data_IF_395218611309
#
_entry.id   IF_395218611309
#
_cell.length_a   1.000
_cell.length_b   1.000
_cell.length_c   1.000
_cell.angle_alpha   90.00
_cell.angle_beta   90.00
_cell.angle_gamma   90.00
#
_symmetry.space_group_name_H-M   'P 1'
#
loop_
_entity.id
_entity.type
_entity.pdbx_description
1 polymer ?
#
# COMPACT_ATOMS: atom_id res chain seq x y z
N UNK A 1 18.16 47.77 10.20
CA UNK A 1 17.30 47.01 10.87
C UNK A 1 16.23 47.30 11.35
N UNK A 2 14.77 46.87 10.38
CA UNK A 2 13.84 47.21 10.08
C UNK A 2 12.98 46.34 10.59
N UNK A 3 12.03 46.30 11.64
CA UNK A 3 11.09 45.29 12.13
C UNK A 3 9.92 45.51 11.68
N UNK A 4 9.62 44.14 10.45
CA UNK A 4 7.80 43.97 10.22
C UNK A 4 7.13 43.27 10.93
N UNK A 5 6.84 43.63 11.61
CA UNK A 5 5.31 43.07 12.88
C UNK A 5 4.12 42.53 11.76
N UNK A 6 4.14 41.42 11.79
CA UNK A 6 2.76 40.73 11.21
C UNK A 6 1.95 40.34 12.39
N UNK A 7 0.51 41.29 12.07
CA UNK A 7 -0.31 40.56 12.54
C UNK A 7 -1.53 40.18 12.33
N UNK A 8 -1.83 39.06 13.13
CA UNK A 8 -2.17 37.50 12.78
C UNK A 8 -3.80 37.48 13.76
N UNK A 9 -4.84 38.06 12.39
CA UNK A 9 -6.31 37.99 12.79
C UNK A 9 -6.56 36.74 12.43
N UNK A 10 -6.82 35.68 13.68
CA UNK A 10 -7.61 34.53 13.93
C UNK A 10 -9.35 34.75 13.59
N UNK A 11 -9.60 34.11 12.79
CA UNK A 11 -10.96 34.19 12.14
C UNK A 11 -11.84 32.73 13.12
N UNK A 12 -12.87 32.67 13.47
CA UNK A 12 -13.44 31.79 14.25
C UNK A 12 -14.27 31.50 13.46
N UNK A 13 -14.55 29.99 12.90
CA UNK A 13 -15.59 29.66 12.16
C UNK A 13 -16.34 28.73 13.27
N UNK A 14 -17.48 28.93 13.30
CA UNK A 14 -18.86 28.39 14.06
C UNK A 14 -19.08 27.24 13.41
N UNK A 15 -19.26 25.93 13.33
CA UNK A 15 -19.66 24.83 13.16
C UNK A 15 -21.37 24.94 13.39
N UNK A 16 -22.50 24.79 12.18
CA UNK A 16 -23.44 24.92 12.95
C UNK A 16 -23.71 23.68 11.88
N UNK A 17 -24.59 22.70 13.26
CA UNK A 17 -24.66 21.57 12.70
C UNK A 17 -26.27 21.37 12.14
N UNK A 18 -26.87 20.69 10.88
CA UNK A 18 -28.20 20.85 10.48
C UNK A 18 -28.39 19.50 10.92
N UNK A 19 -29.51 19.08 10.90
CA UNK A 19 -30.61 18.04 10.92
C UNK A 19 -30.35 16.74 10.56
N UNK A 20 -30.40 15.57 10.59
CA UNK A 20 -30.60 14.72 10.11
C UNK A 20 -32.12 14.12 9.95
N UNK A 21 -32.81 13.80 9.12
CA UNK A 21 -34.12 12.86 8.93
C UNK A 21 -34.02 11.76 9.14
N UNK A 22 -34.72 11.29 9.90
CA UNK A 22 -34.91 9.97 10.36
C UNK A 22 -36.05 8.90 9.30
N UNK A 23 -35.36 7.87 8.37
CA UNK A 23 -36.10 7.16 7.47
C UNK A 23 -36.71 6.12 8.25
N UNK A 24 -38.00 5.53 8.58
CA UNK A 24 -38.81 4.39 9.24
C UNK A 24 -38.47 3.18 7.77
N UNK A 25 -38.56 2.27 8.20
CA UNK A 25 -39.10 1.07 7.65
C UNK A 25 -40.01 0.64 7.31
N UNK A 26 -40.47 0.36 6.10
CA UNK A 26 -41.67 -0.23 5.77
C UNK A 26 -41.10 -2.06 5.63
N UNK A 27 -42.08 -2.76 6.38
CA UNK A 27 -42.30 -4.06 6.29
C UNK A 27 -43.12 -4.58 5.17
N UNK A 28 -42.22 -5.53 4.30
CA UNK A 28 -42.93 -6.21 2.93
C UNK A 28 -43.30 -7.48 3.36
N UNK A 29 -44.34 -8.19 3.77
CA UNK A 29 -45.07 -9.59 3.73
C UNK A 29 -44.98 -10.06 2.61
N UNK A 30 -44.02 -11.26 2.68
CA UNK A 30 -44.34 -11.89 1.46
C UNK A 30 -44.88 -13.61 1.71
N UNK A 31 -46.09 -14.07 1.09
CA UNK A 31 -46.30 -15.52 1.33
C UNK A 31 -45.95 -16.28 0.64
N UNK A 32 -45.55 -17.34 0.52
CA UNK A 32 -45.22 -18.72 0.26
C UNK A 32 -46.09 -19.30 -0.79
N UNK A 33 -46.59 -19.61 -2.34
CA UNK A 33 -47.05 -20.23 -2.78
C UNK A 33 -46.35 -21.72 -2.83
N UNK A 34 -46.95 -22.50 -2.86
CA UNK A 34 -46.37 -24.09 -2.63
C UNK A 34 -47.45 -24.65 -4.01
N UNK A 35 -46.69 -24.81 -5.01
CA UNK A 35 -46.84 -25.92 -6.38
C UNK A 35 -46.56 -27.18 -6.28
N UNK A 36 -47.22 -28.41 -6.56
CA UNK A 36 -47.25 -29.62 -6.06
C UNK A 36 -47.26 -30.04 -7.76
N UNK A 37 -45.99 -30.89 -8.16
CA UNK A 37 -45.92 -31.29 -9.12
C UNK A 37 -46.01 -33.00 -9.38
N UNK A 38 -46.94 -33.17 -9.96
CA UNK A 38 -47.21 -34.89 -9.98
C UNK A 38 -45.59 -35.79 -10.18
N UNK A 39 -45.20 -37.08 -9.64
CA UNK A 39 -44.94 -37.65 -9.95
C UNK A 39 -44.91 -38.81 -11.10
N UNK A 40 -44.27 -39.01 -12.11
CA UNK A 40 -44.36 -40.01 -13.69
C UNK A 40 -43.38 -41.02 -13.09
N UNK A 41 -43.53 -42.22 -12.95
CA UNK A 41 -42.64 -43.23 -12.56
C UNK A 41 -42.12 -44.19 -14.11
N UNK A 42 -41.24 -43.96 -14.60
CA UNK A 42 -40.77 -45.01 -15.58
C UNK A 42 -40.04 -45.97 -15.39
N UNK A 43 -40.48 -47.35 -15.31
CA UNK A 43 -39.92 -48.34 -15.58
C UNK A 43 -39.12 -48.35 -16.68
N UNK A 44 -37.36 -48.56 -16.48
CA UNK A 44 -36.84 -49.24 -17.65
C UNK A 44 -35.75 -50.36 -16.95
N UNK A 45 -35.52 -51.09 -17.33
CA UNK A 45 -34.05 -51.74 -16.89
C UNK A 45 -33.01 -51.55 -17.53
N UNK A 46 -31.66 -51.40 -16.06
CA UNK A 46 -30.34 -51.34 -17.65
C UNK A 46 -29.75 -52.40 -17.98
N UNK A 47 -29.25 -52.54 -18.96
CA UNK A 47 -28.33 -53.05 -19.76
C UNK A 47 -27.40 -52.52 -19.40
N UNK A 48 -26.25 -53.32 -18.72
CA UNK A 48 -24.85 -52.72 -18.72
C UNK A 48 -23.98 -52.47 -19.92
N UNK A 49 -23.99 -51.52 -20.63
CA UNK A 49 -22.69 -50.83 -21.45
C UNK A 49 -21.81 -50.22 -20.72
N UNK A 50 -20.22 -50.96 -20.55
CA UNK A 50 -19.59 -49.62 -20.30
C UNK A 50 -19.15 -48.77 -21.27
N UNK A 51 -19.53 -47.58 -20.76
CA UNK A 51 -18.75 -46.69 -21.54
C UNK A 51 -17.54 -45.88 -20.69
N UNK A 52 -16.71 -46.27 -21.65
CA UNK A 52 -15.28 -45.71 -21.74
C UNK A 52 -15.46 -44.13 -21.88
N UNK A 53 -15.60 -43.15 -20.63
CA UNK A 53 -15.64 -42.09 -20.50
C UNK A 53 -13.97 -41.54 -20.35
N UNK A 54 -13.50 -40.28 -21.27
CA UNK A 54 -11.54 -39.98 -21.25
C UNK A 54 -12.13 -39.72 -20.03
N UNK A 55 -10.47 -39.81 -19.69
CA UNK A 55 -10.63 -38.93 -18.50
C UNK A 55 -9.79 -37.66 -18.46
N UNK A 56 -10.84 -36.73 -18.37
CA UNK A 56 -9.48 -35.23 -18.57
C UNK A 56 -9.12 -35.16 -17.10
N UNK A 57 -7.40 -35.17 -17.68
CA UNK A 57 -6.46 -34.60 -16.97
C UNK A 57 -6.46 -33.42 -16.57
N UNK A 58 -6.71 -33.52 -15.32
CA UNK A 58 -6.62 -31.84 -14.89
C UNK A 58 -5.46 -30.74 -15.39
N UNK A 59 -5.96 -30.02 -16.02
CA UNK A 59 -4.93 -28.64 -16.76
C UNK A 59 -4.47 -27.84 -15.44
N UNK A 60 -2.85 -28.21 -14.91
CA UNK A 60 -2.02 -27.21 -13.88
C UNK A 60 -3.25 -25.67 -14.16
N UNK A 61 -3.79 -25.77 -12.87
CA UNK A 61 -4.49 -24.32 -12.62
C UNK A 61 -2.78 -23.23 -12.81
N UNK A 62 -2.98 -22.26 -12.97
CA UNK A 62 -1.57 -21.41 -13.73
C UNK A 62 -1.32 -20.45 -12.18
N UNK A 63 -0.05 -21.65 -11.96
CA UNK A 63 0.60 -20.90 -10.96
C UNK A 63 1.29 -19.41 -10.83
N UNK A 64 0.74 -18.32 -9.71
CA UNK A 64 1.25 -17.45 -9.70
C UNK A 64 2.94 -17.31 -9.69
N UNK A 65 3.42 -16.74 -10.15
CA UNK A 65 5.28 -16.53 -10.61
C UNK A 65 5.77 -15.43 -9.46
N UNK A 66 6.29 -15.91 -8.26
CA UNK A 66 6.70 -14.69 -7.61
C UNK A 66 7.93 -14.35 -7.76
N UNK A 67 7.84 -13.23 -7.74
CA UNK A 67 9.20 -11.98 -8.20
C UNK A 67 10.65 -12.73 -7.29
N UNK A 68 11.62 -12.99 -8.21
CA UNK A 68 12.82 -13.20 -7.19
C UNK A 68 12.92 -12.26 -6.11
N UNK A 69 13.24 -13.14 -5.31
CA UNK A 69 13.80 -12.27 -3.95
C UNK A 69 12.75 -11.12 -2.96
N UNK A 70 11.48 -11.48 -3.25
CA UNK A 70 10.40 -11.49 -2.20
C UNK A 70 10.55 -12.66 -0.92
N UNK A 71 10.60 -11.55 0.07
CA UNK A 71 10.40 -13.10 1.51
C UNK A 71 9.44 -12.16 2.09
N UNK A 72 8.67 -13.14 2.54
CA UNK A 72 7.79 -12.80 3.74
C UNK A 72 8.10 -12.14 5.12
N UNK A 73 8.01 -10.87 5.35
CA UNK A 73 8.83 -9.77 6.54
C UNK A 73 8.43 -10.34 7.94
N UNK A 74 9.60 -10.88 8.82
CA UNK A 74 9.44 -11.41 9.89
C UNK A 74 8.21 -10.21 11.16
N UNK A 75 8.12 -11.01 12.06
CA UNK A 75 6.42 -10.62 12.80
C UNK A 75 7.36 -9.92 14.16
N UNK A 76 8.54 -9.48 14.22
CA UNK A 76 9.00 -8.80 15.23
C UNK A 76 9.13 -7.59 14.91
N UNK A 77 8.45 -6.75 16.36
CA UNK A 77 7.97 -5.49 16.21
C UNK A 77 8.71 -4.69 17.37
N UNK A 78 9.70 -5.17 17.64
CA UNK A 78 10.18 -4.45 18.65
C UNK A 78 11.27 -3.31 17.70
N UNK A 79 10.79 -2.09 18.99
CA UNK A 79 11.53 -1.11 18.66
C UNK A 79 12.49 -0.95 18.56
N UNK A 80 13.86 -0.27 17.34
CA UNK A 80 15.16 -0.13 17.44
C UNK A 80 15.29 1.45 16.57
N UNK A 81 16.38 2.21 17.25
CA UNK A 81 16.82 3.26 16.96
C UNK A 81 18.18 2.85 16.03
N UNK A 82 17.79 3.64 14.75
CA UNK A 82 18.83 3.72 13.36
C UNK A 82 19.39 4.65 13.12
N UNK A 83 20.43 4.93 13.18
CA UNK A 83 21.30 6.69 12.73
C UNK A 83 20.12 7.62 13.49
N UNK A 84 19.55 7.49 14.55
CA UNK A 84 18.73 8.35 15.33
C UNK A 84 17.18 8.38 15.27
N UNK A 85 17.16 7.21 14.00
CA UNK A 85 15.62 7.14 13.50
C UNK A 85 15.15 5.98 14.22
N UNK A 86 13.91 6.13 14.96
CA UNK A 86 13.08 5.11 15.22
C UNK A 86 12.46 4.37 14.33
N UNK A 87 12.29 2.62 14.77
CA UNK A 87 11.57 2.14 13.60
C UNK A 87 11.24 0.31 14.25
N UNK A 88 10.63 -0.23 13.81
CA UNK A 88 10.55 -1.82 14.31
C UNK A 88 11.06 -2.26 13.58
N UNK A 89 11.59 -3.87 13.86
CA UNK A 89 12.71 -4.67 13.65
C UNK A 89 11.89 -4.92 12.36
N UNK A 90 11.63 -5.30 11.80
CA UNK A 90 9.99 -6.07 10.83
C UNK A 90 10.75 -5.35 9.59
N UNK A 91 10.11 -3.61 10.11
CA UNK A 91 10.92 -2.48 9.17
C UNK A 91 12.11 -2.46 9.14
N UNK A 92 12.89 -2.64 9.56
CA UNK A 92 14.28 -3.11 9.49
C UNK A 92 15.02 -4.25 8.76
N UNK A 93 14.19 -5.21 8.99
CA UNK A 93 14.85 -6.66 8.49
C UNK A 93 14.27 -6.41 7.04
N UNK A 94 12.96 -5.53 6.50
CA UNK A 94 12.66 -5.34 5.25
C UNK A 94 13.67 -4.69 4.81
N UNK A 95 14.31 -3.34 5.03
CA UNK A 95 15.42 -2.50 4.61
C UNK A 95 16.59 -3.33 4.76
N UNK A 96 17.00 -4.79 5.05
CA UNK A 96 18.45 -4.81 5.28
C UNK A 96 17.91 -5.95 3.77
N UNK A 97 16.80 -6.51 3.82
CA UNK A 97 16.31 -7.16 2.25
C UNK A 97 16.52 -6.77 1.21
N UNK A 98 15.94 -5.04 1.36
CA UNK A 98 16.09 -4.17 0.43
C UNK A 98 17.67 -4.13 -0.09
N UNK A 99 18.48 -3.24 0.72
CA UNK A 99 19.87 -3.16 1.02
C UNK A 99 20.67 -4.35 -0.03
N UNK A 100 20.18 -5.83 0.34
CA UNK A 100 20.78 -6.84 -0.12
C UNK A 100 20.31 -6.83 -1.53
N UNK A 101 19.24 -6.48 -2.33
CA UNK A 101 18.36 -6.19 -3.53
C UNK A 101 18.75 -5.61 -4.71
N UNK A 102 19.38 -4.36 -4.00
CA UNK A 102 19.87 -2.86 -4.72
C UNK A 102 21.27 -3.12 -4.69
N UNK A 103 22.00 -3.51 -4.01
CA UNK A 103 23.48 -3.26 -4.01
C UNK A 103 24.01 -2.22 -4.42
N UNK A 104 23.83 -1.16 -4.50
CA UNK A 104 24.49 -0.10 -4.88
C UNK A 104 24.94 0.41 -3.30
N UNK A 105 25.05 2.03 -3.66
CA UNK A 105 25.79 2.96 -2.54
C UNK A 105 25.21 3.61 -1.82
N UNK A 106 23.70 4.08 -1.89
CA UNK A 106 22.64 4.56 -0.83
C UNK A 106 22.35 3.39 0.29
N UNK A 107 22.82 3.62 1.56
CA UNK A 107 22.61 3.02 2.63
C UNK A 107 21.28 2.66 3.51
N UNK A 108 20.86 2.05 3.46
CA UNK A 108 19.34 2.00 3.84
C UNK A 108 19.21 1.72 5.32
N UNK A 109 20.10 1.14 5.54
CA UNK A 109 20.10 0.61 7.02
C UNK A 109 21.09 1.46 8.29
N UNK A 110 21.27 2.63 7.34
CA UNK A 110 22.49 4.10 8.28
C UNK A 110 21.79 5.55 7.96
N UNK A 111 23.13 5.44 7.30
CA UNK A 111 23.17 7.39 6.99
C UNK A 111 21.64 7.65 6.19
N UNK A 112 21.35 7.04 4.80
CA UNK A 112 20.52 7.87 4.12
C UNK A 112 18.82 7.51 4.74
N UNK A 113 19.06 6.81 5.87
CA UNK A 113 17.56 6.61 6.54
C UNK A 113 17.49 7.84 7.06
N UNK A 114 16.20 9.04 7.01
CA UNK A 114 16.39 10.04 7.10
C UNK A 114 15.02 10.86 7.94
N UNK A 115 14.06 9.77 7.90
CA UNK A 115 13.02 10.04 9.02
C UNK A 115 12.63 8.43 9.06
N UNK A 116 12.66 8.23 10.04
CA UNK A 116 11.93 6.57 10.64
C UNK A 116 10.05 6.86 11.01
N UNK A 117 9.33 5.85 11.69
CA UNK A 117 8.23 5.24 12.25
C UNK A 117 8.11 6.07 13.69
N UNK A 118 7.03 5.93 13.68
CA UNK A 118 6.26 6.62 15.08
C UNK A 118 6.84 8.25 15.20
N UNK A 119 6.74 8.62 14.11
CA UNK A 119 7.06 10.16 14.31
C UNK A 119 6.59 11.33 13.87
N UNK A 120 6.27 12.76 14.20
CA UNK A 120 4.96 13.42 13.93
C UNK A 120 6.40 15.16 14.11
N UNK A 121 7.35 14.82 13.47
CA UNK A 121 8.43 16.02 13.65
C UNK A 121 8.29 16.91 11.94
N UNK A 122 7.45 16.08 10.96
CA UNK A 122 7.55 16.59 9.80
C UNK A 122 6.23 16.89 9.19
N UNK A 123 5.56 17.93 9.79
CA UNK A 123 4.04 18.26 9.54
C UNK A 123 3.43 17.80 7.81
N UNK A 124 4.44 17.65 7.21
CA UNK A 124 4.36 17.60 5.93
C UNK A 124 4.13 16.31 5.56
N UNK A 125 4.07 15.23 6.15
CA UNK A 125 3.89 13.69 6.38
C UNK A 125 2.77 13.39 6.25
N UNK A 126 1.68 14.08 6.13
CA UNK A 126 0.32 14.06 6.26
C UNK A 126 -0.17 12.69 7.49
N UNK A 127 0.93 12.49 8.47
CA UNK A 127 0.57 11.99 9.59
C UNK A 127 1.46 10.37 9.15
N UNK A 128 1.56 10.21 7.73
CA UNK A 128 2.41 8.61 7.71
C UNK A 128 2.67 7.88 8.17
N UNK A 129 3.85 9.08 9.07
CA UNK A 129 4.99 8.81 9.59
C UNK A 129 4.13 8.20 11.44
N UNK A 130 3.40 8.19 11.75
CA UNK A 130 2.86 8.89 13.59
C UNK A 130 2.61 7.15 13.66
N UNK A 131 2.47 5.99 12.60
CA UNK A 131 2.61 4.45 13.27
C UNK A 131 4.35 4.05 12.51
N UNK A 132 4.17 2.71 12.85
CA UNK A 132 5.11 1.88 12.26
C UNK A 132 5.08 1.89 10.73
N UNK A 133 6.24 0.92 10.47
CA UNK A 133 5.94 0.70 8.93
C UNK A 133 6.94 2.33 7.86
N UNK A 134 6.42 3.44 8.18
CA UNK A 134 7.03 4.23 7.45
C UNK A 134 8.39 4.80 7.43
N UNK A 135 8.84 4.61 6.34
CA UNK A 135 10.37 5.58 5.73
C UNK A 135 10.61 6.80 4.91
N UNK A 136 11.24 7.38 5.23
CA UNK A 136 12.15 8.11 4.07
C UNK A 136 13.72 8.17 4.20
N UNK A 137 14.17 7.60 2.35
CA UNK A 137 15.57 7.57 1.90
C UNK A 137 16.01 8.86 1.46
N UNK A 138 17.46 8.92 1.45
CA UNK A 138 17.77 9.86 1.00
C UNK A 138 18.64 9.26 -0.08
N UNK A 139 18.45 10.13 -1.13
CA UNK A 139 18.74 9.46 -2.94
C UNK A 139 19.93 10.56 -3.16
N UNK A 140 20.38 11.04 -1.88
CA UNK A 140 21.94 11.97 -2.10
C UNK A 140 23.06 11.31 -2.00
N UNK A 141 24.22 11.25 -2.62
CA UNK A 141 25.33 10.33 -2.04
C UNK A 141 25.91 10.78 -1.02
N UNK A 142 26.04 10.02 -0.68
CA UNK A 142 27.01 10.54 1.36
C UNK A 142 27.87 11.94 1.54
N UNK A 143 27.41 12.63 2.35
CA UNK A 143 28.59 13.80 1.95
C UNK A 143 28.76 14.70 1.17
N UNK A 144 27.53 14.36 0.54
CA UNK A 144 27.57 15.57 -1.10
C UNK A 144 25.81 16.01 -1.25
N UNK A 145 26.12 16.77 -2.03
CA UNK A 145 24.89 17.02 -2.56
C UNK A 145 24.56 16.26 -4.13
N UNK A 146 24.91 15.43 -5.02
CA UNK A 146 24.79 15.03 -5.39
C UNK A 146 23.61 13.71 -5.74
N UNK A 147 22.41 13.62 -6.87
CA UNK A 147 21.27 13.00 -6.29
C UNK A 147 21.97 12.09 -7.44
N UNK A 148 21.56 10.53 -7.00
CA UNK A 148 21.99 9.56 -7.69
C UNK A 148 20.87 9.04 -8.52
N UNK A 149 20.69 9.83 -9.55
CA UNK A 149 19.28 9.28 -10.74
C UNK A 149 19.16 7.88 -11.25
N UNK A 150 20.22 7.35 -11.67
CA UNK A 150 20.62 6.38 -11.80
C UNK A 150 20.19 5.17 -10.84
N UNK A 151 20.44 5.27 -9.38
CA UNK A 151 20.00 4.40 -8.80
C UNK A 151 18.29 4.26 -8.28
N UNK A 152 17.94 5.64 -8.69
CA UNK A 152 16.23 5.40 -8.00
C UNK A 152 15.69 4.49 -8.57
N UNK A 153 15.53 4.22 -9.74
CA UNK A 153 14.56 2.73 -10.42
C UNK A 153 15.17 1.60 -9.88
N UNK A 154 16.13 1.34 -9.70
CA UNK A 154 16.49 0.14 -9.37
C UNK A 154 16.41 0.00 -7.44
N UNK A 155 16.59 1.09 -6.94
CA UNK A 155 16.14 0.75 -5.15
C UNK A 155 15.06 1.11 -5.23
N UNK A 156 14.35 1.88 -5.49
CA UNK A 156 12.36 1.51 -5.65
C UNK A 156 12.25 0.35 -6.17
N UNK A 157 12.66 -0.68 -7.17
CA UNK A 157 12.54 -1.68 -7.40
C UNK A 157 12.77 -2.80 -6.07
N UNK A 158 14.10 -2.98 -6.11
CA UNK A 158 14.42 -3.28 -4.27
C UNK A 158 14.03 -3.20 -3.58
N UNK A 159 13.19 -1.93 -2.80
CA UNK A 159 12.24 -1.84 -1.75
C UNK A 159 10.97 -2.47 -2.20
N UNK A 160 10.21 -2.29 -3.14
CA UNK A 160 9.39 -2.99 -3.30
C UNK A 160 9.40 -4.44 -3.54
N UNK A 161 10.13 -5.08 -3.83
CA UNK A 161 10.34 -6.62 -3.67
C UNK A 161 10.65 -7.07 -2.16
N UNK A 162 11.59 -5.93 -1.19
CA UNK A 162 11.50 -6.12 0.06
C UNK A 162 10.07 -6.66 0.36
N UNK A 163 9.03 -5.70 0.26
CA UNK A 163 7.86 -5.57 0.22
C UNK A 163 7.20 -4.11 0.87
N UNK A 164 7.83 -3.58 0.76
CA UNK A 164 7.25 -1.94 0.81
C UNK A 164 6.32 -1.68 -0.61
N UNK A 165 5.16 -0.31 -0.32
CA UNK A 165 5.20 0.38 -1.46
C UNK A 165 6.53 1.24 -1.42
N UNK A 166 6.62 2.04 -2.35
CA UNK A 166 7.84 2.60 -2.45
C UNK A 166 7.81 3.69 -3.23
N UNK A 167 8.16 4.62 -3.42
CA UNK A 167 7.19 6.00 -4.15
C UNK A 167 8.77 7.04 -4.14
N UNK A 168 9.55 7.71 -5.72
CA UNK A 168 9.90 8.99 -5.25
C UNK A 168 8.90 10.20 -5.00
N UNK A 169 9.58 11.00 -3.91
CA UNK A 169 9.47 12.51 -3.72
C UNK A 169 10.42 13.11 -4.35
N UNK A 170 9.81 14.17 -5.64
CA UNK A 170 10.42 14.91 -5.97
C UNK A 170 11.06 16.09 -5.11
N UNK A 171 12.46 17.37 -5.93
CA UNK A 171 12.63 18.49 -5.08
C UNK A 171 10.88 19.25 -5.11
N UNK A 172 11.03 20.07 -3.83
CA UNK A 172 9.73 20.79 -3.98
C UNK A 172 8.22 19.76 -4.10
N UNK A 173 8.16 19.31 -4.35
CA UNK A 173 7.02 17.86 -4.92
C UNK A 173 5.84 17.88 -3.40
N UNK A 174 6.26 17.79 -2.40
CA UNK A 174 5.48 17.94 -1.37
C UNK A 174 5.05 18.97 -0.81
N UNK A 175 6.34 20.21 -0.74
CA UNK A 175 6.20 21.44 -0.15
C UNK A 175 7.15 22.13 -0.54
N UNK A 176 7.19 23.43 -1.23
CA UNK A 176 8.47 24.48 -1.54
C UNK A 176 9.92 24.53 -0.27
N UNK A 177 10.66 24.04 -1.03
CA UNK A 177 12.31 23.22 -0.30
C UNK A 177 11.99 21.71 -0.13
N UNK A 178 10.99 21.34 0.01
CA UNK A 178 11.18 19.33 0.21
C UNK A 178 12.27 18.87 -0.53
N UNK A 179 12.78 18.26 0.32
CA UNK A 179 14.08 17.87 -0.41
C UNK A 179 13.78 15.73 -1.04
N UNK A 180 14.34 15.86 -2.27
CA UNK A 180 14.32 14.74 -2.69
C UNK A 180 14.66 13.46 -2.03
N UNK A 181 13.69 12.29 -2.00
CA UNK A 181 13.65 11.32 -1.12
C UNK A 181 12.68 9.84 -1.47
N UNK A 182 13.05 8.61 -1.09
CA UNK A 182 12.37 7.87 -1.72
C UNK A 182 11.12 7.69 0.03
N UNK A 183 10.14 7.82 -0.33
CA UNK A 183 9.27 7.53 0.47
C UNK A 183 8.64 6.11 0.46
N UNK A 184 8.59 5.25 1.35
CA UNK A 184 8.37 4.03 1.43
C UNK A 184 7.30 3.50 2.98
N UNK A 185 6.91 2.71 2.69
CA UNK A 185 5.66 2.23 3.73
C UNK A 185 5.55 0.49 3.02
N UNK A 186 5.94 -0.11 4.86
CA UNK A 186 6.28 -1.38 4.90
C UNK A 186 4.84 -2.15 5.08
N UNK A 187 4.22 -2.82 3.29
CA UNK A 187 3.00 -3.31 3.31
C UNK A 187 2.82 -4.78 4.47
N UNK A 188 1.55 -4.65 5.57
CA UNK A 188 1.27 -5.39 6.10
C UNK A 188 1.90 -5.80 7.59
N UNK A 189 2.83 -4.30 7.84
CA UNK A 189 2.55 -3.98 9.15
C UNK A 189 1.37 -3.48 10.02
N UNK A 190 1.26 -4.29 11.16
CA UNK A 190 0.46 -4.35 11.63
C UNK A 190 0.55 -2.63 12.66
N UNK A 191 1.26 -1.97 13.02
CA UNK A 191 1.18 -0.64 13.46
C UNK A 191 1.21 0.36 12.28
N UNK A 192 1.06 0.74 10.80
CA UNK A 192 0.59 1.38 10.50
C UNK A 192 -0.25 2.57 10.73
N UNK A 193 0.18 3.40 10.50
CA UNK A 193 -0.93 4.82 10.47
C UNK A 193 -2.53 4.96 9.38
N UNK A 194 -3.11 5.39 10.12
CA UNK A 194 -4.33 5.39 9.51
C UNK A 194 -3.92 6.05 7.61
N UNK A 195 -2.85 7.02 7.78
CA UNK A 195 -2.55 7.67 6.26
C UNK A 195 -1.52 6.92 5.89
N UNK A 196 -0.67 6.21 6.46
CA UNK A 196 0.24 5.06 5.72
C UNK A 196 -0.55 3.88 4.74
N UNK A 197 -2.04 3.76 5.90
CA UNK A 197 -2.75 2.64 5.05
C UNK A 197 -3.15 2.96 4.00
N UNK A 198 -3.52 4.12 3.66
CA UNK A 198 -4.63 5.00 2.63
C UNK A 198 -3.73 5.39 1.58
N UNK A 199 -2.26 5.25 1.83
CA UNK A 199 -1.47 5.32 0.74
C UNK A 199 -1.56 4.27 0.24
N UNK A 200 -1.36 3.00 0.88
CA UNK A 200 -1.81 1.87 0.02
C UNK A 200 -2.91 1.30 -0.61
N UNK A 201 -4.05 1.38 0.31
CA UNK A 201 -5.37 0.56 -0.23
C UNK A 201 -6.17 1.66 -0.85
N UNK A 202 -6.13 3.33 -0.56
CA UNK A 202 -6.95 4.24 -0.57
C UNK A 202 -6.73 4.27 -2.50
N UNK A 203 -8.48 5.67 -2.57
CA UNK A 203 -7.60 5.69 -3.87
C UNK A 203 -7.06 6.22 -5.19
N UNK A 204 -5.91 6.69 -4.21
CA UNK A 204 -5.08 7.03 -4.79
C UNK A 204 -3.69 6.28 -4.36
N UNK A 205 -3.80 5.19 -4.28
CA UNK A 205 -2.73 4.19 -3.44
C UNK A 205 -2.60 2.94 -3.98
N UNK A 206 -0.98 2.97 -3.76
CA UNK A 206 0.02 1.90 -4.24
C UNK A 206 -0.59 0.32 -5.20
N UNK A 207 -1.27 0.18 -4.61
CA UNK A 207 -2.08 -1.17 -4.94
C UNK A 207 -3.11 -1.27 -6.38
N UNK A 208 -3.56 0.22 -6.40
CA UNK A 208 -4.22 0.87 -7.46
C UNK A 208 -3.15 1.82 -8.73
N UNK A 209 -1.62 1.59 -8.30
CA UNK A 209 -0.55 2.26 -9.03
C UNK A 209 -0.56 3.43 -9.53
N UNK A 210 -0.87 4.40 -8.18
CA UNK A 210 -0.75 5.55 -8.05
C UNK A 210 0.26 6.27 -6.91
N UNK A 211 0.97 7.04 -6.81
CA UNK A 211 1.75 7.44 -5.98
C UNK A 211 1.55 7.77 -5.02
N UNK A 212 0.01 7.56 -4.46
CA UNK A 212 0.10 7.89 -2.66
C UNK A 212 -0.51 9.03 -2.52
N UNK A 213 -0.20 9.92 -2.75
CA UNK A 213 -0.75 11.77 -2.46
C UNK A 213 -1.91 11.44 -2.97
N UNK A 214 -2.73 12.54 -1.93
CA UNK A 214 -4.30 12.59 -1.87
C UNK A 214 -4.30 13.78 -2.93
N UNK A 215 -5.15 13.98 -3.97
CA UNK A 215 -5.52 14.85 -4.59
C UNK A 215 -6.34 16.11 -3.89
N UNK A 216 -6.79 17.27 -5.15
CA UNK A 216 -8.06 18.19 -4.46
C UNK A 216 -9.45 17.14 -5.12
N UNK A 217 -10.76 17.97 -4.43
CA UNK A 217 -11.43 17.21 -5.13
C UNK A 217 -12.12 17.05 -6.54
N UNK A 218 -12.21 16.11 -7.54
CA UNK A 218 -12.33 16.45 -8.77
C UNK A 218 -10.90 15.94 -9.51
N UNK A 219 -9.99 16.06 -9.26
CA UNK A 219 -8.37 16.28 -9.64
C UNK A 219 -7.93 14.25 -9.51
N UNK A 220 -7.82 13.79 -11.23
CA UNK A 220 -7.92 12.57 -11.11
C UNK A 220 -6.58 12.24 -10.39
N UNK A 221 -6.18 10.69 -9.74
CA UNK A 221 -4.99 10.48 -9.20
C UNK A 221 -3.84 10.51 -10.19
N UNK A 222 -2.83 10.71 -9.17
CA UNK A 222 -1.59 10.94 -10.82
C UNK A 222 -0.73 9.01 -10.33
N UNK A 223 -0.37 8.73 -11.62
CA UNK A 223 0.07 7.75 -12.00
C UNK A 223 1.56 7.18 -10.86
N UNK A 224 1.82 6.20 -10.62
CA UNK A 224 3.21 5.83 -10.01
C UNK A 224 4.39 6.22 -11.37
N UNK A 225 5.29 6.87 -11.25
CA UNK A 225 6.45 6.88 -12.28
C UNK A 225 7.18 5.40 -12.57
N UNK A 226 7.39 5.00 -11.26
CA UNK A 226 7.70 3.53 -11.37
C UNK A 226 7.16 2.28 -11.51
N UNK A 227 5.81 2.69 -11.89
CA UNK A 227 4.77 1.48 -12.31
C UNK A 227 5.07 1.45 -10.69
N UNK A 228 4.44 -0.40 -11.00
CA UNK A 228 3.74 -1.39 -10.04
C UNK A 228 2.07 -2.10 -9.75
N UNK A 229 1.71 -2.28 -9.06
CA UNK A 229 2.38 -2.87 -7.80
C UNK A 229 3.29 -4.17 -8.21
N UNK A 230 4.15 -4.30 -7.15
CA UNK A 230 4.96 -5.62 -6.63
C UNK A 230 4.07 -6.24 -6.15
N UNK A 231 4.00 -7.69 -6.25
CA UNK A 231 2.98 -8.31 -5.25
C UNK A 231 3.77 -9.73 -5.16
N UNK A 232 4.46 -9.99 -3.89
CA UNK A 232 4.99 -11.27 -3.83
C UNK A 232 3.87 -12.05 -3.12
N UNK A 233 4.58 -13.38 -3.43
CA UNK A 233 3.42 -14.95 -2.50
C UNK A 233 2.59 -14.20 -1.38
N UNK A 234 3.61 -14.08 -0.41
CA UNK A 234 3.24 -13.70 1.18
C UNK A 234 2.65 -12.42 0.99
N UNK A 235 2.22 -11.43 0.42
CA UNK A 235 1.01 -10.68 0.12
C UNK A 235 -0.38 -10.92 -0.28
N UNK A 236 -0.02 -11.65 -1.50
CA UNK A 236 -1.40 -12.46 -2.10
C UNK A 236 -1.89 -13.41 -0.84
N UNK A 237 -1.26 -14.51 0.06
CA UNK A 237 -1.90 -15.08 1.11
C UNK A 237 -2.76 -14.17 2.68
N UNK A 238 -2.25 -13.05 1.93
CA UNK A 238 -2.54 -12.19 3.52
C UNK A 238 -3.65 -11.00 2.50
N UNK A 239 -3.89 -11.47 1.42
CA UNK A 239 -5.42 -10.98 0.92
C UNK A 239 -5.14 -8.81 0.38
N UNK A 240 -3.96 -9.26 0.42
CA UNK A 240 -3.60 -7.87 -0.72
C UNK A 240 -3.38 -8.62 -2.49
N UNK A 241 -3.84 -7.62 -3.51
CA UNK A 241 -4.07 -7.85 -4.59
C UNK A 241 -3.64 -6.71 -5.63
N UNK A 242 -3.28 -6.89 -6.75
CA UNK A 242 -3.22 -5.87 -7.53
C UNK A 242 -4.81 -5.20 -8.00
N UNK A 243 -5.09 -4.08 -7.83
CA UNK A 243 -6.83 -3.68 -7.85
C UNK A 243 -6.58 -2.53 -9.14
N UNK A 244 -5.34 -2.63 -10.11
CA UNK A 244 -5.85 -1.53 -11.30
C UNK A 244 -6.70 -2.05 -12.23
N UNK A 245 -6.70 -3.92 -12.40
CA UNK A 245 -7.57 -4.30 -13.20
C UNK A 245 -9.22 -4.19 -12.53
N UNK A 246 -9.09 -4.03 -11.08
CA UNK A 246 -10.57 -3.81 -10.56
C UNK A 246 -11.24 -2.67 -10.37
N UNK A 247 -11.42 -2.14 -11.88
CA UNK A 247 -12.04 -1.15 -12.35
C UNK A 247 -13.53 -1.59 -13.26
N UNK A 248 -14.39 -2.43 -12.99
CA UNK A 248 -15.62 -2.00 -13.55
C UNK A 248 -16.15 -1.14 -14.68
#
# INVERSE_FOLDING_TARGET
MFLLTIVILLSNCQNHKLPVPTITPIKSSLTPITSSTKTLTPTNLPTKIPILIPTLTPQPEPTFQQPEGCLEPSKDYTLVYINGMLINQRTYDMLVQAQELYGGEIDLTGYHLTQGSYSNEVSASFGTHSGGGAVDLSVIQYGTYQVLYDDIEPLVHALRTAGFAAWLRGFDELYPGSPIHIHAIAIGDRDLSSAAYEQLNGVFGYFRGFNGLPQPEGVAPIPDEYGGPILCKWMIEQGYTDLREAIP
#
